data_IF_651780821214
#
_entry.id   IF_651780821214
#
_cell.length_a   1.000
_cell.length_b   1.000
_cell.length_c   1.000
_cell.angle_alpha   90.00
_cell.angle_beta   90.00
_cell.angle_gamma   90.00
#
_symmetry.space_group_name_H-M   'P 1'
#
loop_
_entity.id
_entity.type
_entity.pdbx_description
1 polymer ?
#
# COMPACT_ATOMS: atom_id res chain seq x y z
N UNK A 1 -31.48 -25.27 -9.38
CA UNK A 1 -30.02 -26.03 -8.88
C UNK A 1 -30.57 -26.84 -7.50
N UNK A 2 -30.05 -27.85 -7.92
CA UNK A 2 -30.48 -29.30 -7.31
C UNK A 2 -29.10 -29.54 -5.98
N UNK A 3 -29.28 -29.88 -4.98
CA UNK A 3 -28.15 -30.00 -3.83
C UNK A 3 -28.39 -31.57 -3.18
N UNK A 4 -27.60 -32.66 -3.08
CA UNK A 4 -27.74 -33.40 -2.90
C UNK A 4 -27.53 -33.56 -1.48
N UNK A 5 -27.92 -33.80 -0.55
CA UNK A 5 -28.18 -33.59 0.82
C UNK A 5 -28.57 -34.99 1.71
N UNK A 6 -27.42 -35.36 2.36
CA UNK A 6 -27.10 -36.90 3.13
C UNK A 6 -27.75 -36.40 4.58
N UNK A 7 -28.83 -36.87 5.14
CA UNK A 7 -29.50 -36.98 6.04
C UNK A 7 -29.77 -38.43 6.87
N UNK A 8 -29.09 -37.97 8.52
CA UNK A 8 -29.54 -38.89 9.22
C UNK A 8 -30.78 -38.40 10.57
N UNK A 9 -32.04 -39.79 10.64
CA UNK A 9 -32.69 -39.59 11.12
C UNK A 9 -32.98 -40.46 12.05
N UNK A 10 -33.11 -39.64 13.55
CA UNK A 10 -33.34 -40.96 14.81
C UNK A 10 -34.45 -40.95 15.20
N UNK A 11 -35.17 -42.38 15.25
CA UNK A 11 -36.59 -41.54 15.76
C UNK A 11 -36.58 -43.03 16.82
N UNK A 12 -37.87 -43.00 17.02
CA UNK A 12 -38.19 -43.91 18.18
C UNK A 12 -39.57 -44.26 18.32
N UNK A 13 -40.33 -45.68 18.94
CA UNK A 13 -41.31 -45.98 18.46
C UNK A 13 -42.03 -45.50 20.33
N UNK A 14 -43.58 -44.91 19.93
CA UNK A 14 -44.24 -44.67 20.78
C UNK A 14 -45.09 -45.74 21.42
N UNK A 15 -44.71 -46.26 22.69
CA UNK A 15 -45.07 -47.56 23.43
C UNK A 15 -46.37 -47.85 23.56
N UNK A 16 -47.19 -46.68 23.61
CA UNK A 16 -48.77 -47.15 23.64
C UNK A 16 -49.45 -47.26 22.36
N UNK A 17 -48.88 -47.22 20.50
CA UNK A 17 -49.01 -47.38 19.68
C UNK A 17 -48.28 -48.34 19.24
N UNK A 18 -47.46 -49.27 19.93
CA UNK A 18 -47.01 -50.05 19.24
C UNK A 18 -46.66 -51.23 18.29
N UNK A 19 -48.26 -51.43 18.15
CA UNK A 19 -48.57 -52.39 17.75
C UNK A 19 -49.14 -51.65 16.01
N UNK A 20 -49.89 -50.37 16.43
CA UNK A 20 -50.03 -49.66 14.65
C UNK A 20 -48.99 -49.62 14.25
N UNK A 21 -47.62 -49.56 14.49
CA UNK A 21 -46.33 -48.99 14.16
C UNK A 21 -45.65 -50.28 13.02
N UNK A 22 -46.01 -51.67 14.22
CA UNK A 22 -45.81 -52.77 13.46
C UNK A 22 -45.95 -53.19 12.24
N UNK A 23 -48.18 -52.93 11.95
CA UNK A 23 -48.71 -53.62 11.62
C UNK A 23 -48.87 -52.79 10.19
N UNK A 24 -48.76 -51.15 10.13
CA UNK A 24 -49.29 -50.12 9.29
C UNK A 24 -48.55 -50.25 8.23
N UNK A 25 -47.17 -49.96 8.45
CA UNK A 25 -46.22 -49.67 7.52
C UNK A 25 -45.65 -50.99 6.99
N UNK A 26 -45.15 -51.39 5.47
CA UNK A 26 -44.78 -52.62 4.86
C UNK A 26 -43.33 -52.14 4.78
N UNK A 27 -43.03 -50.83 4.95
CA UNK A 27 -41.43 -50.68 4.94
C UNK A 27 -41.27 -49.48 5.57
N UNK A 28 -40.89 -49.36 6.86
CA UNK A 28 -40.74 -47.94 7.91
C UNK A 28 -39.80 -46.98 7.13
N UNK A 29 -38.49 -47.79 6.86
CA UNK A 29 -36.71 -47.20 6.67
C UNK A 29 -37.53 -45.97 5.24
N UNK A 30 -37.96 -46.69 4.63
CA UNK A 30 -38.33 -45.92 3.09
C UNK A 30 -39.11 -44.50 3.22
N UNK A 31 -40.29 -45.01 4.00
CA UNK A 31 -40.95 -44.04 4.41
C UNK A 31 -40.99 -42.73 5.32
N UNK A 32 -39.96 -43.12 6.43
CA UNK A 32 -39.32 -41.91 7.40
C UNK A 32 -38.54 -41.58 6.39
N UNK A 33 -37.93 -41.84 5.23
CA UNK A 33 -37.03 -40.97 4.67
C UNK A 33 -37.86 -39.42 3.63
N UNK A 34 -38.40 -40.67 3.06
CA UNK A 34 -40.16 -39.55 2.13
C UNK A 34 -40.36 -38.36 2.76
N UNK A 35 -40.89 -38.77 3.63
CA UNK A 35 -41.79 -37.64 5.12
C UNK A 35 -40.40 -36.60 5.74
N UNK A 36 -39.00 -37.23 5.81
CA UNK A 36 -38.38 -36.17 6.41
C UNK A 36 -38.40 -35.15 5.77
N UNK A 37 -38.01 -35.19 4.39
CA UNK A 37 -38.42 -33.60 3.61
C UNK A 37 -39.81 -33.00 3.27
N UNK A 38 -41.13 -33.77 3.55
CA UNK A 38 -42.59 -33.20 3.74
C UNK A 38 -42.89 -32.95 5.03
N UNK A 39 -42.26 -32.98 5.69
CA UNK A 39 -42.45 -32.49 7.55
C UNK A 39 -43.18 -32.93 8.54
N UNK A 40 -42.20 -33.17 9.14
CA UNK A 40 -42.34 -34.02 10.97
C UNK A 40 -43.89 -34.76 11.15
N UNK A 41 -43.99 -33.73 10.89
CA UNK A 41 -46.33 -33.99 11.87
C UNK A 41 -46.79 -35.54 11.51
N UNK A 42 -46.14 -35.88 10.22
CA UNK A 42 -47.11 -36.90 9.71
C UNK A 42 -46.80 -38.40 10.44
N UNK A 43 -45.80 -38.68 10.93
CA UNK A 43 -44.77 -39.95 11.42
C UNK A 43 -45.43 -40.50 12.36
N UNK A 44 -45.90 -39.30 13.53
CA UNK A 44 -46.85 -39.32 14.79
C UNK A 44 -47.85 -40.42 14.42
N UNK A 45 -48.97 -39.73 13.45
CA UNK A 45 -50.13 -40.93 12.93
C UNK A 45 -49.91 -42.19 12.89
N UNK A 46 -48.28 -42.44 12.84
CA UNK A 46 -48.19 -44.04 12.40
C UNK A 46 -47.54 -44.66 13.70
N UNK A 47 -47.53 -43.81 14.41
CA UNK A 47 -46.78 -44.42 15.97
C UNK A 47 -45.25 -44.29 16.12
N UNK A 48 -44.80 -43.69 15.82
CA UNK A 48 -43.21 -43.32 15.02
C UNK A 48 -43.15 -41.89 15.66
N UNK A 49 -41.96 -41.46 16.40
CA UNK A 49 -41.50 -40.18 16.79
C UNK A 49 -40.28 -40.32 16.51
N UNK A 50 -39.86 -39.14 15.35
CA UNK A 50 -39.12 -38.42 15.23
C UNK A 50 -38.06 -37.40 16.39
N UNK A 51 -36.69 -38.01 16.79
CA UNK A 51 -36.70 -37.44 17.94
C UNK A 51 -35.45 -36.57 17.76
N UNK A 52 -34.67 -36.30 16.59
CA UNK A 52 -33.72 -35.45 15.67
C UNK A 52 -33.34 -36.20 14.29
N UNK A 53 -33.35 -35.28 13.20
CA UNK A 53 -33.05 -35.11 11.84
C UNK A 53 -31.21 -34.08 11.92
N UNK A 54 -30.41 -34.99 11.38
CA UNK A 54 -29.39 -34.46 11.27
C UNK A 54 -28.88 -34.45 9.99
N UNK A 55 -28.57 -33.24 9.25
CA UNK A 55 -27.82 -33.09 8.00
C UNK A 55 -26.41 -33.83 8.03
N UNK A 56 -25.99 -34.96 7.51
CA UNK A 56 -24.59 -34.91 7.30
C UNK A 56 -23.46 -34.40 6.69
N UNK A 57 -24.33 -34.18 5.01
CA UNK A 57 -23.63 -33.91 3.98
C UNK A 57 -24.42 -32.82 3.15
N UNK A 58 -24.09 -31.65 2.77
CA UNK A 58 -24.57 -31.26 1.83
C UNK A 58 -23.53 -31.12 0.57
N UNK A 59 -23.74 -31.60 -0.94
CA UNK A 59 -23.14 -31.48 -1.78
C UNK A 59 -23.57 -31.00 -3.09
N UNK A 60 -23.21 -29.73 -2.88
CA UNK A 60 -23.71 -28.89 -4.00
C UNK A 60 -22.96 -29.46 -4.98
N UNK A 61 -23.67 -28.93 -6.52
CA UNK A 61 -23.39 -29.11 -7.73
C UNK A 61 -22.22 -28.86 -8.24
N UNK A 62 -21.07 -29.54 -9.02
CA UNK A 62 -20.35 -28.86 -9.47
C UNK A 62 -19.84 -27.76 -10.06
N UNK A 63 -20.84 -27.49 -11.28
CA UNK A 63 -20.74 -25.83 -11.65
C UNK A 63 -20.90 -24.91 -10.45
N UNK A 64 -21.34 -25.03 -9.32
CA UNK A 64 -21.74 -23.85 -8.18
C UNK A 64 -20.51 -23.87 -7.36
N UNK A 65 -20.13 -25.51 -7.13
CA UNK A 65 -18.93 -25.47 -6.44
C UNK A 65 -17.60 -24.56 -7.19
N UNK A 66 -17.47 -24.64 -8.47
CA UNK A 66 -16.45 -23.72 -9.31
C UNK A 66 -16.73 -22.29 -9.18
N UNK A 67 -18.18 -22.00 -9.86
CA UNK A 67 -18.63 -20.38 -9.42
C UNK A 67 -18.40 -19.97 -8.57
N UNK A 68 -18.50 -20.63 -7.31
CA UNK A 68 -18.64 -20.18 -5.66
C UNK A 68 -17.09 -19.63 -5.92
N UNK A 69 -16.12 -20.69 -5.85
CA UNK A 69 -14.61 -20.48 -6.00
C UNK A 69 -14.23 -19.51 -6.62
N UNK A 70 -14.74 -19.11 -7.79
CA UNK A 70 -14.09 -18.19 -8.38
C UNK A 70 -14.68 -16.97 -8.21
N UNK A 71 -16.05 -16.46 -7.96
CA UNK A 71 -16.20 -15.55 -7.06
C UNK A 71 -15.62 -15.07 -6.07
N UNK A 72 -15.29 -15.92 -4.45
CA UNK A 72 -14.50 -15.42 -3.82
C UNK A 72 -13.07 -15.20 -4.09
N UNK A 73 -12.65 -15.98 -4.95
CA UNK A 73 -11.39 -15.91 -5.40
C UNK A 73 -11.19 -14.35 -6.11
N UNK A 74 -11.86 -14.24 -6.88
CA UNK A 74 -12.74 -13.06 -7.41
C UNK A 74 -12.72 -11.76 -6.55
N UNK A 75 -13.09 -11.82 -5.29
CA UNK A 75 -13.51 -10.88 -4.31
C UNK A 75 -12.06 -10.88 -3.24
N UNK A 76 -11.40 -12.13 -3.02
CA UNK A 76 -10.07 -11.60 -2.37
C UNK A 76 -9.24 -11.11 -3.38
N UNK A 77 -9.09 -11.07 -4.61
CA UNK A 77 -8.39 -10.19 -5.35
C UNK A 77 -8.44 -9.18 -5.39
N UNK A 78 -9.68 -8.65 -5.82
CA UNK A 78 -10.11 -7.13 -5.70
C UNK A 78 -9.72 -6.80 -4.21
N UNK A 79 -10.48 -7.09 -3.47
CA UNK A 79 -9.73 -6.59 -2.17
C UNK A 79 -8.08 -6.08 -2.06
N UNK A 80 -7.19 -7.16 -2.48
CA UNK A 80 -5.89 -7.44 -2.51
C UNK A 80 -5.60 -5.96 -3.25
N UNK A 81 -6.38 -5.63 -4.37
CA UNK A 81 -6.13 -4.60 -5.31
C UNK A 81 -6.33 -3.70 -5.08
N UNK A 82 -7.65 -3.54 -4.24
CA UNK A 82 -7.50 -2.03 -4.07
C UNK A 82 -6.81 -1.50 -2.66
N UNK A 83 -6.56 -2.40 -1.85
CA UNK A 83 -5.55 -2.05 -0.58
C UNK A 83 -3.95 -1.46 -1.10
N UNK A 84 -3.85 -2.68 -2.18
CA UNK A 84 -1.90 -2.36 -2.74
C UNK A 84 -2.11 -0.71 -3.46
N UNK A 85 -3.49 -0.36 -4.21
CA UNK A 85 -3.54 0.15 -5.03
C UNK A 85 -3.80 2.03 -3.55
N UNK A 86 -4.05 1.65 -2.80
CA UNK A 86 -4.33 2.54 -1.97
C UNK A 86 -3.02 2.75 -1.38
N UNK A 87 -1.92 1.74 -1.21
CA UNK A 87 -0.86 2.20 -0.48
C UNK A 87 0.10 2.88 -1.40
N UNK A 88 -0.14 2.07 -2.69
CA UNK A 88 1.24 3.09 -4.22
C UNK A 88 0.77 4.59 -4.11
N UNK A 89 -0.97 4.34 -3.47
CA UNK A 89 -1.14 6.45 -4.06
C UNK A 89 -0.45 7.42 -2.74
N UNK A 90 -0.44 6.08 -1.52
CA UNK A 90 0.09 7.49 -0.45
C UNK A 90 1.19 7.02 -0.42
N UNK A 91 2.53 6.15 -1.17
CA UNK A 91 3.81 6.05 -0.96
C UNK A 91 4.25 7.38 -2.13
N UNK A 92 3.61 7.01 -3.23
CA UNK A 92 3.80 8.34 -4.12
C UNK A 92 3.28 9.46 -3.92
N UNK A 93 2.58 10.09 -2.93
CA UNK A 93 2.05 11.28 -2.69
C UNK A 93 3.15 11.72 -1.49
N UNK A 94 3.56 10.57 -0.54
CA UNK A 94 4.74 10.88 -0.01
C UNK A 94 5.97 11.07 -0.25
N UNK A 95 6.20 10.54 -1.37
CA UNK A 95 7.22 10.66 -1.78
C UNK A 95 7.82 12.20 -2.60
N UNK A 96 6.30 12.74 -3.13
CA UNK A 96 6.24 13.84 -3.87
C UNK A 96 6.25 14.90 -2.69
N UNK A 97 5.67 14.93 -1.61
CA UNK A 97 5.33 15.37 -0.58
C UNK A 97 6.97 15.83 -0.38
N UNK A 98 7.67 14.87 -0.29
CA UNK A 98 9.64 14.56 1.07
C UNK A 98 10.26 15.34 -0.28
N UNK A 99 10.11 15.06 -1.65
CA UNK A 99 10.90 15.73 -2.95
C UNK A 99 10.45 17.02 -2.69
N UNK A 100 9.59 17.78 -2.44
CA UNK A 100 8.75 19.03 -2.72
C UNK A 100 9.40 20.03 -1.47
N UNK A 101 9.39 19.06 -0.30
CA UNK A 101 9.74 19.77 0.92
C UNK A 101 11.80 19.63 1.20
N UNK A 102 12.24 18.62 0.30
CA UNK A 102 13.48 18.83 0.10
C UNK A 102 13.99 19.56 -0.96
N UNK A 103 13.27 20.13 -1.62
CA UNK A 103 13.87 20.89 -2.53
C UNK A 103 13.98 22.66 -1.88
N UNK A 104 12.36 22.83 -0.91
CA UNK A 104 12.40 23.80 -0.33
C UNK A 104 13.10 24.09 0.68
N UNK A 105 13.65 23.16 1.46
CA UNK A 105 14.52 23.44 2.62
C UNK A 105 16.35 23.50 1.90
N UNK A 106 16.35 23.13 0.89
CA UNK A 106 17.80 23.20 0.16
C UNK A 106 17.80 24.95 -0.49
N UNK A 107 16.80 25.05 -0.53
CA UNK A 107 16.65 26.85 -1.60
C UNK A 107 16.70 27.41 0.23
N UNK A 108 15.96 27.45 0.77
CA UNK A 108 15.86 27.65 2.07
C UNK A 108 17.58 28.24 2.50
N UNK A 109 18.22 26.75 2.80
CA UNK A 109 19.72 26.27 2.56
C UNK A 109 21.00 27.10 2.13
N UNK A 110 20.59 27.35 0.62
CA UNK A 110 21.58 28.58 -0.18
C UNK A 110 21.05 29.77 -0.18
N UNK A 111 20.21 29.72 -0.02
CA UNK A 111 19.54 31.51 0.34
C UNK A 111 20.41 32.02 1.88
N UNK A 112 19.97 31.48 2.77
CA UNK A 112 20.83 31.28 3.89
C UNK A 112 22.60 31.52 4.13
N UNK A 113 22.74 30.78 3.26
CA UNK A 113 24.00 30.53 3.00
C UNK A 113 24.84 31.96 2.29
N UNK A 114 23.87 31.83 1.46
CA UNK A 114 24.00 33.29 0.31
C UNK A 114 24.03 34.43 1.40
N UNK A 115 23.27 34.53 2.25
CA UNK A 115 23.47 35.70 3.26
C UNK A 115 24.33 35.54 4.48
N UNK A 116 24.87 34.38 5.40
CA UNK A 116 25.92 34.55 5.75
C UNK A 116 27.60 34.83 5.16
N UNK A 117 27.52 34.30 3.51
CA UNK A 117 28.89 35.07 2.83
C UNK A 117 28.75 36.33 2.69
N UNK A 118 27.67 37.23 2.07
CA UNK A 118 27.45 38.68 2.44
C UNK A 118 27.61 38.96 3.46
N UNK A 119 27.34 38.34 4.49
CA UNK A 119 27.39 39.04 5.94
C UNK A 119 29.02 39.50 6.36
N UNK A 120 29.52 37.84 6.23
CA UNK A 120 30.93 37.87 6.47
C UNK A 120 31.63 38.35 5.85
N UNK A 121 31.51 38.63 4.49
CA UNK A 121 32.27 39.93 3.75
C UNK A 121 32.37 41.08 4.05
N UNK A 122 31.27 41.55 4.27
CA UNK A 122 31.20 42.71 5.10
C UNK A 122 31.84 42.79 5.84
N UNK A 123 31.76 41.97 7.32
CA UNK A 123 32.40 42.28 8.49
C UNK A 123 33.97 41.97 7.73
N UNK A 124 34.54 41.94 6.86
CA UNK A 124 36.16 41.27 6.44
C UNK A 124 36.53 42.44 5.79
N UNK A 125 35.64 43.08 5.27
CA UNK A 125 35.40 44.74 4.40
C UNK A 125 35.81 45.48 5.61
N UNK A 126 35.39 45.98 6.65
CA UNK A 126 35.31 46.98 7.34
C UNK A 126 36.10 46.21 8.87
N UNK A 127 36.71 45.08 8.99
CA UNK A 127 37.76 44.90 9.91
C UNK A 127 39.12 45.04 9.48
N UNK A 128 38.89 45.51 7.59
CA UNK A 128 40.58 45.63 7.22
C UNK A 128 40.43 46.98 6.69
N UNK A 129 39.39 47.50 6.70
CA UNK A 129 39.10 49.24 6.60
C UNK A 129 39.81 49.79 7.30
N UNK A 130 39.30 49.16 8.62
CA UNK A 130 39.52 49.83 9.92
C UNK A 130 41.35 49.68 10.53
N UNK A 131 41.78 48.55 10.24
CA UNK A 131 43.28 48.24 10.36
C UNK A 131 44.24 48.64 9.51
N UNK A 132 44.21 49.09 8.06
CA UNK A 132 45.00 49.15 7.14
C UNK A 132 44.43 51.09 6.44
N UNK A 133 45.53 51.81 7.10
CA UNK A 133 44.82 52.94 6.94
C UNK A 133 45.10 53.69 5.03
N UNK A 134 44.39 54.16 4.80
CA UNK A 134 44.33 54.71 3.50
C UNK A 134 43.75 53.86 2.42
N UNK A 135 43.35 52.46 2.93
CA UNK A 135 42.58 51.11 1.96
C UNK A 135 41.10 52.01 1.78
N UNK A 136 40.63 51.81 0.43
CA UNK A 136 38.53 52.09 0.32
C UNK A 136 37.93 50.76 0.35
N UNK A 137 36.80 50.71 0.98
CA UNK A 137 36.04 49.26 0.38
C UNK A 137 36.15 48.83 -1.04
N UNK A 138 36.27 49.57 -1.83
CA UNK A 138 36.39 49.34 -2.95
C UNK A 138 38.09 48.97 -3.54
N UNK A 139 38.95 49.20 -3.01
CA UNK A 139 40.17 48.39 -2.84
C UNK A 139 40.29 47.34 -2.68
N UNK A 140 39.76 46.62 -1.67
CA UNK A 140 39.15 45.70 -0.85
C UNK A 140 38.67 44.40 -1.65
N UNK A 141 37.43 45.05 -2.26
CA UNK A 141 36.45 43.92 -3.41
C UNK A 141 37.31 43.61 -4.57
N UNK A 142 38.05 44.68 -4.84
CA UNK A 142 39.20 44.82 -6.11
C UNK A 142 40.09 43.64 -6.05
N UNK A 143 40.38 43.79 -4.55
CA UNK A 143 41.92 42.46 -4.37
C UNK A 143 41.23 41.16 -4.10
N UNK A 144 40.05 41.22 -3.69
CA UNK A 144 38.91 39.66 -3.38
C UNK A 144 38.55 38.94 -4.98
N UNK A 145 38.43 39.94 -5.83
CA UNK A 145 37.91 39.70 -7.07
C UNK A 145 39.01 38.97 -7.79
N UNK A 146 40.12 40.03 -7.49
CA UNK A 146 41.52 39.16 -8.37
C UNK A 146 42.73 38.19 -7.42
N UNK A 147 41.87 37.56 -6.73
CA UNK A 147 42.13 36.18 -5.69
C UNK A 147 41.33 35.12 -6.46
N UNK A 148 40.26 35.46 -5.91
CA UNK A 148 39.10 34.46 -6.93
C UNK A 148 39.08 34.04 -8.12
N UNK A 149 39.79 35.24 -9.08
CA UNK A 149 40.16 34.43 -10.42
C UNK A 149 41.24 33.85 -10.53
N UNK A 150 42.49 33.55 -9.63
CA UNK A 150 43.53 33.21 -9.37
C UNK A 150 42.94 32.09 -9.16
N UNK A 151 42.29 31.75 -8.00
CA UNK A 151 41.58 30.58 -7.42
C UNK A 151 40.95 29.57 -8.18
N UNK A 152 39.90 30.26 -8.89
CA UNK A 152 39.20 29.59 -10.11
C UNK A 152 40.09 29.30 -11.42
N UNK A 153 40.71 29.94 -11.67
CA UNK A 153 41.40 29.52 -12.76
C UNK A 153 42.57 28.29 -12.31
N UNK A 154 43.08 28.29 -11.00
CA UNK A 154 43.89 27.66 -10.14
C UNK A 154 43.28 25.52 -10.16
N UNK A 155 41.32 26.17 -9.58
CA UNK A 155 41.42 25.14 -9.94
C UNK A 155 40.61 23.94 -11.06
N UNK A 156 40.69 25.14 -12.17
CA UNK A 156 40.15 24.50 -13.60
C UNK A 156 41.17 23.85 -14.28
N UNK A 157 42.60 24.64 -13.70
CA UNK A 157 43.96 24.16 -13.93
C UNK A 157 44.21 22.88 -13.29
N UNK A 158 43.38 22.56 -12.15
CA UNK A 158 43.69 21.15 -11.49
C UNK A 158 42.86 19.78 -11.34
N UNK A 159 42.02 20.38 -12.71
CA UNK A 159 41.19 18.93 -13.11
C UNK A 159 41.94 18.45 -13.48
N UNK A 160 42.24 17.53 -14.11
CA UNK A 160 43.63 17.03 -15.32
C UNK A 160 42.74 16.49 -16.15
N UNK A 161 41.10 16.65 -16.38
CA UNK A 161 40.17 16.46 -17.58
C UNK A 161 39.86 17.82 -18.43
N UNK A 162 39.90 18.65 -17.66
CA UNK A 162 39.50 19.92 -18.61
C UNK A 162 40.98 20.56 -19.26
N UNK A 163 39.99 20.91 -20.41
CA UNK A 163 41.20 21.54 -21.82
C UNK A 163 40.77 22.87 -21.52
N UNK A 164 41.48 24.01 -21.08
CA UNK A 164 40.91 25.04 -21.03
C UNK A 164 42.31 26.17 -22.14
N UNK A 165 41.35 26.33 -22.76
CA UNK A 165 41.89 27.52 -23.69
C UNK A 165 42.00 28.77 -23.00
N UNK A 166 42.88 29.53 -23.17
CA UNK A 166 42.64 30.88 -22.53
C UNK A 166 42.67 32.20 -23.35
N UNK A 167 41.80 32.76 -23.91
CA UNK A 167 41.99 34.12 -24.68
C UNK A 167 42.05 35.11 -24.12
N UNK A 168 43.08 35.81 -24.26
CA UNK A 168 43.39 37.01 -23.72
C UNK A 168 42.36 37.60 -24.38
N UNK A 169 41.45 38.62 -23.20
CA UNK A 169 41.03 40.02 -23.35
C UNK A 169 41.72 41.01 -22.81
N UNK A 170 42.13 41.99 -23.23
CA UNK A 170 42.26 43.29 -23.08
C UNK A 170 42.15 44.29 -24.70
N UNK A 171 41.86 45.50 -24.38
CA UNK A 171 41.87 46.41 -24.97
C UNK A 171 42.88 46.64 -26.38
N UNK A 172 43.32 45.87 -26.82
CA UNK A 172 44.79 45.51 -27.59
C UNK A 172 44.72 43.90 -28.06
N UNK A 173 43.69 43.12 -28.16
CA UNK A 173 44.07 41.98 -28.57
C UNK A 173 43.00 41.36 -29.28
N UNK A 174 42.75 41.82 -30.47
CA UNK A 174 42.21 41.77 -31.99
C UNK A 174 42.83 41.90 -33.04
#
# INVERSE_FOLDING_TARGET
MFVNVVASVQYRVLAEKAKDALYKLSNPMTQIQAYVFDGYVSMSAYGYEIVQTLIVDIEPDEHVKRAMNEINAAARMRAAASEKAEAEKIIQIKRAEGEAKSKYLSGVGITRQRRAIVDGLRDSVLGFSVNVPGTTAKDVLDMVLVTQYFDTRKEIGAASKSSSVFIPHGPGTV
#
